data_IF_013369426025
#
_entry.id   IF_013369426025
#
_cell.length_a   1.000
_cell.length_b   1.000
_cell.length_c   1.000
_cell.angle_alpha   90.00
_cell.angle_beta   90.00
_cell.angle_gamma   90.00
#
_symmetry.space_group_name_H-M   'P 1'
#
loop_
_entity.id
_entity.type
_entity.pdbx_description
1 polymer ?
#
# COMPACT_ATOMS: atom_id res chain seq x y z
N UNK A 1 32.62 3.88 -14.19
CA UNK A 1 31.42 4.55 -13.31
C UNK A 1 31.55 4.37 -11.88
N UNK A 2 30.67 5.57 -11.77
CA UNK A 2 30.85 5.58 -9.97
C UNK A 2 29.57 4.79 -9.12
N UNK A 3 29.66 4.38 -8.40
CA UNK A 3 28.77 3.39 -7.48
C UNK A 3 27.48 3.84 -7.73
N UNK A 4 26.91 5.54 -7.54
CA UNK A 4 25.62 6.01 -7.59
C UNK A 4 25.02 5.46 -9.24
N UNK A 5 25.92 5.39 -10.23
CA UNK A 5 25.14 5.47 -11.94
C UNK A 5 24.56 3.86 -11.66
N UNK A 6 25.72 2.68 -10.50
CA UNK A 6 25.24 1.09 -10.92
C UNK A 6 23.98 1.25 -9.77
N UNK A 7 23.35 2.04 -9.30
CA UNK A 7 21.97 1.54 -8.33
C UNK A 7 21.03 2.07 -9.14
N UNK A 8 21.09 3.39 -9.90
CA UNK A 8 20.02 3.80 -10.10
C UNK A 8 20.08 3.21 -11.46
N UNK A 9 20.86 2.68 -12.41
CA UNK A 9 20.61 1.67 -13.07
C UNK A 9 19.82 0.10 -12.60
N UNK A 10 20.51 0.02 -11.48
CA UNK A 10 19.74 -1.29 -10.84
C UNK A 10 18.73 -1.10 -10.92
N UNK A 11 18.21 -0.11 -10.01
CA UNK A 11 16.42 0.48 -9.40
C UNK A 11 15.37 0.20 -11.06
N UNK A 12 16.06 0.92 -12.00
CA UNK A 12 15.14 1.02 -13.08
C UNK A 12 15.15 -0.23 -13.98
N UNK A 13 15.84 -1.21 -13.34
CA UNK A 13 15.89 -2.52 -14.40
C UNK A 13 14.68 -3.75 -13.36
N UNK A 14 15.18 -3.17 -12.06
CA UNK A 14 14.66 -3.96 -10.67
C UNK A 14 12.80 -4.06 -10.81
N UNK A 15 12.68 -2.14 -11.17
CA UNK A 15 10.91 -1.84 -11.65
C UNK A 15 10.52 -2.41 -12.92
N UNK A 16 11.46 -2.19 -13.91
CA UNK A 16 11.01 -2.67 -15.27
C UNK A 16 10.37 -4.43 -15.04
N UNK A 17 11.66 -5.24 -14.54
CA UNK A 17 11.36 -6.55 -13.93
C UNK A 17 9.96 -7.01 -13.05
N UNK A 18 10.09 -5.99 -12.11
CA UNK A 18 8.79 -6.30 -11.32
C UNK A 18 7.17 -5.95 -12.10
N UNK A 19 7.14 -5.20 -13.08
CA UNK A 19 6.26 -4.75 -13.69
C UNK A 19 5.69 -5.34 -14.73
N UNK A 20 7.13 -6.20 -15.32
CA UNK A 20 6.30 -6.63 -16.51
C UNK A 20 6.63 -8.04 -17.02
N UNK A 21 8.02 -8.65 -16.18
CA UNK A 21 8.10 -10.16 -16.23
C UNK A 21 7.75 -11.14 -15.23
N UNK A 22 7.73 -10.65 -14.20
CA UNK A 22 7.05 -11.62 -12.62
C UNK A 22 5.98 -12.38 -13.40
N UNK A 23 5.85 -13.06 -14.69
CA UNK A 23 4.85 -14.22 -14.78
C UNK A 23 3.45 -14.01 -14.66
N UNK A 24 3.03 -13.20 -13.72
CA UNK A 24 1.84 -12.22 -13.03
C UNK A 24 1.98 -10.73 -12.50
N UNK A 25 1.20 -10.01 -13.30
CA UNK A 25 1.76 -8.65 -12.92
C UNK A 25 1.50 -8.72 -11.54
N UNK A 26 2.48 -8.57 -10.57
CA UNK A 26 2.10 -8.32 -9.40
C UNK A 26 2.38 -6.78 -8.99
N UNK A 27 2.92 -5.91 -9.40
CA UNK A 27 2.88 -4.78 -9.04
C UNK A 27 3.11 -3.96 -9.94
N UNK A 28 2.18 -2.53 -9.61
CA UNK A 28 2.29 -1.42 -10.32
C UNK A 28 3.04 -0.47 -9.84
N UNK A 29 4.29 0.35 -10.97
CA UNK A 29 4.98 1.51 -10.14
C UNK A 29 3.82 3.16 -10.06
N UNK A 30 3.92 3.25 -9.16
CA UNK A 30 3.21 4.73 -8.71
C UNK A 30 4.18 5.65 -8.35
N UNK A 31 4.84 5.96 -9.55
CA UNK A 31 5.90 7.23 -9.45
C UNK A 31 5.34 8.83 -8.94
N UNK A 32 4.32 9.10 -8.64
CA UNK A 32 3.50 9.74 -7.85
C UNK A 32 3.24 10.38 -6.46
N UNK A 33 3.46 8.77 -6.27
CA UNK A 33 2.96 8.68 -4.63
C UNK A 33 4.85 8.67 -4.14
N UNK A 34 5.02 10.41 -3.66
CA UNK A 34 6.14 10.87 -3.02
C UNK A 34 5.97 11.32 -1.46
N UNK A 35 4.77 11.78 -1.17
CA UNK A 35 4.59 11.78 0.32
C UNK A 35 4.09 11.02 1.00
N UNK A 36 3.58 11.15 2.20
CA UNK A 36 3.08 9.73 2.92
C UNK A 36 1.54 10.40 2.94
N UNK A 37 1.01 11.94 2.81
CA UNK A 37 -0.50 11.88 2.61
C UNK A 37 -1.06 11.04 1.24
N UNK A 38 -0.19 11.34 0.15
CA UNK A 38 -0.35 10.50 -1.35
C UNK A 38 -0.62 8.82 -1.05
N UNK A 39 0.41 8.37 0.21
CA UNK A 39 0.80 6.63 0.00
C UNK A 39 -0.87 6.37 1.02
N UNK A 40 -0.82 7.60 2.01
CA UNK A 40 -2.40 7.66 2.91
C UNK A 40 -3.36 7.12 1.94
N UNK A 41 -3.46 8.46 1.07
CA UNK A 41 -4.70 8.51 -0.58
C UNK A 41 -4.87 7.48 -1.23
N UNK A 42 -3.48 6.66 -1.42
CA UNK A 42 -3.57 5.40 -2.34
C UNK A 42 -4.57 4.20 -1.37
N UNK A 43 -3.78 4.18 -0.11
CA UNK A 43 -4.31 3.11 0.72
C UNK A 43 -6.05 3.00 1.01
N UNK A 44 -5.99 4.48 1.23
CA UNK A 44 -7.71 4.81 1.03
C UNK A 44 -8.32 4.10 0.03
N UNK A 45 -7.77 4.44 -1.55
CA UNK A 45 -8.50 4.00 -2.27
C UNK A 45 -8.57 2.63 -2.29
N UNK A 46 -7.56 1.94 -2.52
CA UNK A 46 -7.47 0.16 -2.48
C UNK A 46 -7.96 -0.20 -1.38
N UNK A 47 -8.51 0.45 0.09
CA UNK A 47 -9.40 -0.82 0.87
C UNK A 47 -10.89 -0.59 0.72
N UNK A 48 -10.95 0.76 -0.07
CA UNK A 48 -12.47 1.18 -1.04
C UNK A 48 -12.52 0.31 -1.58
N UNK A 49 -11.86 0.21 -2.50
CA UNK A 49 -12.04 -1.07 -3.92
C UNK A 49 -11.83 -2.52 -3.22
N UNK A 50 -11.58 -2.81 -2.32
CA UNK A 50 -11.72 -4.32 -2.51
C UNK A 50 -12.33 -4.76 -0.78
N UNK A 51 -13.29 -3.92 -0.18
CA UNK A 51 -14.46 -3.99 0.37
C UNK A 51 -15.67 -3.46 0.11
N UNK A 52 -16.22 -4.02 -0.82
CA UNK A 52 -17.43 -3.21 -1.90
C UNK A 52 -18.76 -3.43 -1.04
N UNK A 53 -18.62 -5.26 -0.04
CA UNK A 53 -19.76 -6.09 0.20
C UNK A 53 -19.87 -4.89 1.88
N UNK A 54 -18.43 -3.58 2.31
CA UNK A 54 -18.53 -3.29 3.58
C UNK A 54 -18.84 -2.39 3.67
N UNK A 55 -18.95 -1.50 2.30
CA UNK A 55 -19.10 -0.08 2.17
C UNK A 55 -19.78 0.51 1.32
N UNK A 56 -21.33 1.28 1.69
CA UNK A 56 -22.20 1.46 1.21
C UNK A 56 -21.96 2.88 0.53
N UNK A 57 -21.10 3.54 0.54
CA UNK A 57 -20.19 4.63 0.09
C UNK A 57 -18.53 4.79 0.71
N UNK A 58 -17.86 5.79 -0.38
CA UNK A 58 -16.62 5.97 0.72
C UNK A 58 -17.01 6.20 1.71
N UNK A 59 -15.80 6.07 2.49
CA UNK A 59 -14.94 6.35 3.48
C UNK A 59 -15.21 8.05 3.80
N UNK A 60 -15.83 8.93 4.26
CA UNK A 60 -15.76 10.17 4.91
C UNK A 60 -13.96 10.37 5.27
N UNK A 61 -13.66 11.35 5.62
CA UNK A 61 -12.52 12.01 6.15
C UNK A 61 -11.97 11.61 7.54
N UNK A 62 -13.50 11.69 8.37
CA UNK A 62 -13.30 11.84 9.71
C UNK A 62 -13.27 9.60 10.41
N UNK A 63 -13.76 8.83 9.07
CA UNK A 63 -14.24 7.70 9.39
C UNK A 63 -12.65 6.80 8.99
N UNK A 64 -12.27 7.46 7.69
CA UNK A 64 -10.29 7.04 7.36
C UNK A 64 -9.46 7.62 8.28
N UNK A 65 -9.74 8.76 9.02
CA UNK A 65 -8.71 9.38 9.80
C UNK A 65 -8.93 7.91 11.16
N UNK A 66 -9.85 7.46 11.60
CA UNK A 66 -9.88 6.28 12.50
C UNK A 66 -8.70 5.22 11.66
N UNK A 67 -8.87 5.00 10.75
CA UNK A 67 -7.89 3.58 10.11
C UNK A 67 -6.41 4.39 10.34
N UNK A 68 -6.46 5.17 9.96
CA UNK A 68 -4.84 5.95 9.83
C UNK A 68 -4.54 5.85 11.43
N UNK A 69 -5.24 6.12 12.49
CA UNK A 69 -5.30 6.36 13.82
C UNK A 69 -4.05 4.89 14.60
N UNK A 70 -5.71 3.75 13.83
CA UNK A 70 -5.94 2.64 14.13
C UNK A 70 -4.15 1.55 13.84
N UNK A 71 -3.31 2.05 12.49
CA UNK A 71 -2.37 1.57 11.98
C UNK A 71 -1.29 2.24 12.52
N UNK A 72 -1.46 3.87 12.86
CA UNK A 72 0.10 4.63 13.35
C UNK A 72 0.12 3.81 15.08
N UNK A 73 -0.61 3.50 15.65
CA UNK A 73 -0.66 3.23 17.41
C UNK A 73 0.13 1.46 17.03
N UNK A 74 0.19 1.12 15.85
CA UNK A 74 0.73 -0.16 16.04
C UNK A 74 2.05 -0.21 16.15
N UNK A 75 2.72 -1.08 17.85
CA UNK A 75 4.01 -1.15 18.05
C UNK A 75 4.80 -1.46 17.31
N UNK A 76 4.96 -2.44 16.45
CA UNK A 76 5.87 -2.71 15.90
C UNK A 76 5.95 -3.33 14.18
N UNK A 77 6.16 -3.28 13.45
CA UNK A 77 6.27 -3.34 11.86
C UNK A 77 5.82 -4.85 11.74
N UNK A 78 5.90 -5.99 12.88
CA UNK A 78 5.36 -6.78 12.94
C UNK A 78 3.75 -6.81 13.11
N UNK A 79 3.54 -6.02 14.28
CA UNK A 79 1.93 -6.26 14.47
C UNK A 79 1.57 -5.25 13.23
N UNK A 80 1.76 -4.15 12.54
CA UNK A 80 1.36 -3.65 11.13
C UNK A 80 1.53 -4.78 10.35
N UNK A 81 2.06 -5.28 9.83
CA UNK A 81 2.05 -7.02 9.28
C UNK A 81 0.76 -7.74 9.27
N UNK A 82 0.49 -7.88 10.41
CA UNK A 82 -0.47 -8.60 11.42
C UNK A 82 -1.54 -7.90 10.85
N UNK A 83 -1.83 -7.07 11.14
CA UNK A 83 -2.97 -6.19 11.08
C UNK A 83 -3.13 -5.69 9.09
N UNK A 84 -1.97 -5.65 8.34
CA UNK A 84 -2.23 -5.78 6.94
C UNK A 84 -2.46 -7.08 6.55
N UNK A 85 -2.37 -8.50 6.72
CA UNK A 85 -2.40 -9.82 6.72
C UNK A 85 -4.01 -10.26 6.97
N UNK A 86 -4.13 -9.94 8.12
CA UNK A 86 -5.61 -10.28 8.51
C UNK A 86 -6.85 -9.66 7.76
N UNK A 87 -6.08 -8.68 6.89
CA UNK A 87 -6.81 -8.01 5.64
C UNK A 87 -6.54 -9.26 4.20
N UNK A 88 -7.45 -10.01 4.42
CA UNK A 88 -7.22 -10.66 3.05
C UNK A 88 -8.24 -9.91 2.17
N UNK A 89 -8.51 -9.18 2.19
CA UNK A 89 -9.33 -8.05 1.77
C UNK A 89 -10.55 -7.92 2.78
N UNK A 90 -10.53 -8.42 4.04
CA UNK A 90 -11.87 -9.21 4.82
C UNK A 90 -11.47 -8.12 6.26
N UNK A 91 -11.75 -7.05 7.24
CA UNK A 91 -11.67 -7.08 8.29
C UNK A 91 -12.41 -7.80 9.25
N UNK A 92 -12.33 -8.68 10.12
CA UNK A 92 -13.10 -9.49 11.04
C UNK A 92 -12.76 -8.92 12.42
N UNK A 93 -13.13 -7.90 13.06
CA UNK A 93 -13.47 -7.23 14.05
C UNK A 93 -14.27 -8.58 15.05
N UNK A 94 -13.53 -8.77 16.04
CA UNK A 94 -13.99 -9.61 17.16
C UNK A 94 -14.34 -8.67 18.15
#
# INVERSE_FOLDING_TARGET
MTVETNELNFEDQLIHYLVNIGGTKQWEYLSEIQTNDQLWANFKHILEINNPDKLTRPLSKTEFAQVEEEISNLDTPYHAGQFLYGLNGKSTFN
#
